data_IF_148762226412
#
_entry.id   IF_148762226412
#
_cell.length_a   1.000
_cell.length_b   1.000
_cell.length_c   1.000
_cell.angle_alpha   90.00
_cell.angle_beta   90.00
_cell.angle_gamma   90.00
#
_symmetry.space_group_name_H-M   'P 1'
#
loop_
_entity.id
_entity.type
_entity.pdbx_description
1 polymer ?
#
# COMPACT_ATOMS: atom_id res chain seq x y z
N UNK A 1 9.22 -25.97 -10.77
CA UNK A 1 7.62 -25.42 -10.87
C UNK A 1 8.37 -24.41 -9.38
N UNK A 2 7.04 -23.66 -9.14
CA UNK A 2 7.43 -22.10 -9.08
C UNK A 2 6.10 -21.75 -7.73
N UNK A 3 6.44 -21.87 -6.65
CA UNK A 3 5.69 -20.73 -5.76
C UNK A 3 5.77 -18.87 -5.52
N UNK A 4 5.30 -18.71 -5.88
CA UNK A 4 5.17 -16.85 -5.56
C UNK A 4 3.90 -16.31 -4.30
N UNK A 5 4.76 -15.78 -3.30
CA UNK A 5 3.38 -14.75 -2.55
C UNK A 5 3.85 -13.29 -2.24
N UNK A 6 2.91 -12.47 -3.01
CA UNK A 6 2.85 -11.33 -2.13
C UNK A 6 1.80 -10.92 -1.49
N UNK A 7 1.91 -9.28 -1.04
CA UNK A 7 1.07 -8.55 -0.65
C UNK A 7 0.84 -7.13 -1.29
N UNK A 8 1.60 -6.99 -2.67
CA UNK A 8 1.97 -5.71 -3.44
C UNK A 8 3.13 -4.82 -2.82
N UNK A 9 3.60 -4.97 -1.21
CA UNK A 9 4.75 -4.99 -1.04
C UNK A 9 6.39 -5.09 -1.01
N UNK A 10 5.68 -6.74 -0.38
CA UNK A 10 6.88 -7.75 -0.30
C UNK A 10 6.83 -8.93 -1.19
N UNK A 11 7.81 -9.57 -1.80
CA UNK A 11 7.56 -10.51 -2.37
C UNK A 11 8.05 -11.63 -2.02
N UNK A 12 8.13 -12.85 -2.17
CA UNK A 12 8.91 -14.28 -2.15
C UNK A 12 8.52 -15.09 -3.55
N UNK A 13 9.84 -15.60 -3.87
CA UNK A 13 9.40 -16.36 -5.02
C UNK A 13 10.39 -17.53 -4.54
N UNK A 14 9.76 -18.84 -4.97
CA UNK A 14 10.61 -19.82 -4.88
C UNK A 14 10.49 -20.68 -6.16
N UNK A 15 11.93 -21.04 -7.08
CA UNK A 15 12.17 -21.62 -8.01
C UNK A 15 12.68 -23.08 -7.94
N UNK A 16 12.32 -24.15 -8.17
CA UNK A 16 12.32 -25.54 -8.45
C UNK A 16 12.89 -25.87 -9.87
N UNK A 17 14.24 -26.00 -10.36
CA UNK A 17 14.06 -26.96 -11.43
C UNK A 17 14.47 -28.37 -11.41
N UNK A 18 13.84 -28.85 -12.65
CA UNK A 18 14.16 -30.16 -12.38
C UNK A 18 13.00 -31.38 -11.88
N UNK A 19 12.68 -32.78 -11.93
CA UNK A 19 11.39 -33.45 -12.05
C UNK A 19 10.04 -33.12 -12.03
N UNK A 20 9.60 -33.49 -12.93
CA UNK A 20 7.94 -33.75 -12.79
C UNK A 20 6.98 -33.37 -11.81
N UNK A 21 6.22 -32.81 -11.61
CA UNK A 21 5.28 -31.90 -10.89
C UNK A 21 5.56 -32.49 -9.66
N UNK A 22 6.31 -32.57 -8.72
CA UNK A 22 6.27 -33.55 -7.65
C UNK A 22 5.09 -32.68 -6.60
N UNK A 23 4.03 -33.34 -5.64
CA UNK A 23 3.22 -32.65 -5.21
C UNK A 23 3.49 -32.36 -3.60
N UNK A 24 4.68 -33.40 -3.07
CA UNK A 24 5.34 -33.30 -2.16
C UNK A 24 6.41 -32.14 -1.82
N UNK A 25 7.04 -31.90 -3.08
CA UNK A 25 7.77 -30.49 -3.06
C UNK A 25 7.32 -29.25 -3.36
N UNK A 26 6.03 -29.57 -4.07
CA UNK A 26 5.07 -28.19 -3.95
C UNK A 26 4.59 -27.74 -2.41
N UNK A 27 4.02 -28.62 -1.41
CA UNK A 27 3.48 -28.70 -0.60
C UNK A 27 5.05 -27.43 0.21
N UNK A 28 6.24 -28.65 -0.02
CA UNK A 28 7.25 -28.47 0.82
C UNK A 28 7.44 -26.66 0.74
N UNK A 29 7.72 -26.24 -0.81
CA UNK A 29 8.01 -24.88 -1.57
C UNK A 29 6.93 -24.05 -0.70
N UNK A 30 5.82 -24.25 -0.80
CA UNK A 30 4.42 -23.63 -0.08
C UNK A 30 4.47 -23.07 1.54
N UNK A 31 5.06 -24.04 2.27
CA UNK A 31 5.47 -23.90 3.85
C UNK A 31 6.69 -23.25 3.94
N UNK A 32 7.90 -23.52 2.95
CA UNK A 32 8.96 -22.49 3.26
C UNK A 32 8.82 -21.12 2.90
N UNK A 33 7.83 -20.92 1.35
CA UNK A 33 7.71 -19.60 0.97
C UNK A 33 6.69 -18.51 1.90
N UNK A 34 5.73 -19.44 2.82
CA UNK A 34 4.85 -18.85 3.80
C UNK A 34 6.07 -18.26 5.09
N UNK A 35 6.82 -19.16 5.58
CA UNK A 35 7.71 -19.35 6.94
C UNK A 35 8.65 -17.91 6.32
N UNK A 36 9.28 -17.93 5.11
CA UNK A 36 9.75 -16.90 4.78
C UNK A 36 8.80 -15.30 4.50
N UNK A 37 7.91 -15.47 4.05
CA UNK A 37 7.39 -14.55 3.93
C UNK A 37 6.90 -13.62 5.41
N UNK A 38 6.63 -14.85 6.65
CA UNK A 38 5.93 -14.49 7.59
C UNK A 38 7.09 -13.72 8.60
N UNK A 39 8.85 -13.98 7.60
CA UNK A 39 9.64 -13.16 8.51
C UNK A 39 10.38 -12.14 7.91
N UNK A 40 10.13 -11.91 7.22
CA UNK A 40 9.81 -10.36 6.56
C UNK A 40 9.29 -9.42 6.99
N UNK A 41 10.36 -8.06 7.25
CA UNK A 41 9.57 -7.31 8.61
C UNK A 41 8.32 -6.64 7.81
N UNK A 42 7.40 -6.54 8.51
CA UNK A 42 6.19 -5.25 7.89
C UNK A 42 6.93 -4.38 9.04
N UNK A 43 6.71 -3.54 7.31
CA UNK A 43 6.59 -1.59 8.11
C UNK A 43 5.68 -1.88 8.97
N UNK A 44 5.51 -1.14 10.08
CA UNK A 44 4.55 -1.01 11.14
C UNK A 44 3.67 -0.49 9.98
N UNK A 45 2.18 -0.41 9.31
CA UNK A 45 1.37 0.00 8.55
C UNK A 45 1.77 1.35 9.49
N UNK A 46 2.04 2.23 8.62
CA UNK A 46 1.83 3.61 9.26
C UNK A 46 0.62 4.01 9.34
N UNK A 47 -0.05 4.17 10.86
CA UNK A 47 -1.54 3.88 11.25
C UNK A 47 -1.68 5.31 9.93
N UNK A 48 -2.46 4.82 9.81
CA UNK A 48 -3.37 6.16 8.41
C UNK A 48 -3.99 7.09 9.44
N UNK A 49 -2.73 8.06 10.21
CA UNK A 49 -3.25 9.47 10.33
C UNK A 49 -4.06 9.89 10.03
N UNK A 50 -5.50 9.64 10.10
CA UNK A 50 -6.43 10.39 9.46
C UNK A 50 -5.96 12.22 9.10
N UNK A 51 -5.63 12.32 8.19
CA UNK A 51 -5.42 14.08 7.77
C UNK A 51 -6.73 14.61 7.96
N UNK A 52 -6.50 15.55 9.54
CA UNK A 52 -7.80 15.92 10.07
C UNK A 52 -6.99 17.37 11.34
N UNK A 53 -7.68 18.55 10.95
CA UNK A 53 -6.96 19.58 11.29
C UNK A 53 -7.98 19.22 13.01
N UNK A 54 -7.62 18.47 13.60
CA UNK A 54 -8.11 18.19 15.00
C UNK A 54 -7.13 18.51 16.16
N UNK A 55 -6.85 19.58 16.38
CA UNK A 55 -6.29 19.74 17.90
C UNK A 55 -5.24 18.89 18.33
N UNK A 56 -4.23 19.15 17.66
CA UNK A 56 -2.99 19.35 18.57
C UNK A 56 -3.01 19.97 19.81
N UNK A 57 -4.08 19.65 20.83
CA UNK A 57 -3.47 20.26 22.25
C UNK A 57 -2.41 20.87 22.81
N UNK A 58 -1.05 21.80 22.26
CA UNK A 58 0.12 22.08 22.67
C UNK A 58 -0.09 22.25 24.18
N UNK A 59 0.71 21.27 24.39
CA UNK A 59 0.86 21.35 26.22
C UNK A 59 2.27 22.33 26.62
N UNK A 60 2.78 22.36 25.32
CA UNK A 60 4.29 22.91 25.41
C UNK A 60 4.39 24.28 24.87
N UNK A 61 3.34 25.65 24.98
CA UNK A 61 3.56 26.93 25.21
C UNK A 61 4.52 27.33 24.31
N UNK A 62 4.04 26.80 22.90
CA UNK A 62 5.23 27.50 21.59
C UNK A 62 4.32 27.79 20.50
N UNK A 63 3.29 28.77 20.44
CA UNK A 63 2.55 29.47 19.49
C UNK A 63 3.33 30.46 18.29
N UNK A 64 3.61 29.40 17.62
CA UNK A 64 3.74 29.45 15.76
C UNK A 64 2.82 30.06 15.06
N UNK A 65 2.55 31.33 14.90
CA UNK A 65 1.58 31.89 14.30
C UNK A 65 2.31 32.10 12.86
N UNK A 66 1.66 31.36 11.79
CA UNK A 66 1.97 31.45 10.15
C UNK A 66 0.59 31.60 9.49
N UNK A 67 0.67 33.21 9.49
CA UNK A 67 -0.04 33.87 8.66
C UNK A 67 -0.37 33.25 7.12
N UNK A 68 -0.78 32.65 6.48
CA UNK A 68 -0.39 32.84 5.42
C UNK A 68 -2.04 33.11 4.60
N UNK A 69 -2.46 34.01 3.71
CA UNK A 69 -2.90 34.80 2.98
C UNK A 69 -2.55 33.76 1.68
N UNK A 70 -3.75 33.11 1.16
CA UNK A 70 -3.44 32.84 -0.07
C UNK A 70 -4.68 33.05 -1.20
N UNK A 71 -4.76 33.32 -1.87
CA UNK A 71 -6.09 33.66 -2.75
C UNK A 71 -6.16 32.31 -3.96
N UNK A 72 -7.92 32.56 -4.07
CA UNK A 72 -8.47 32.18 -5.35
C UNK A 72 -7.52 31.54 -6.21
N UNK A 73 -8.44 30.18 -6.66
CA UNK A 73 -8.22 29.50 -8.20
C UNK A 73 -9.11 28.49 -8.08
N UNK A 74 -10.69 29.17 -8.17
CA UNK A 74 -11.72 28.45 -8.82
C UNK A 74 -10.72 28.14 -10.78
N UNK A 75 -11.03 26.40 -10.72
CA UNK A 75 -11.12 26.44 -12.37
C UNK A 75 -11.26 24.68 -12.06
N UNK A 76 -12.09 24.18 -12.58
CA UNK A 76 -12.21 23.11 -13.73
C UNK A 76 -13.63 22.84 -13.88
N UNK A 77 -14.32 23.34 -15.01
CA UNK A 77 -15.42 22.63 -15.61
C UNK A 77 -15.81 21.72 -16.23
N UNK A 78 -16.40 20.51 -15.49
CA UNK A 78 -16.94 19.25 -15.65
C UNK A 78 -17.88 18.89 -16.97
N UNK A 79 -16.07 17.76 -17.46
CA UNK A 79 -16.47 17.31 -18.64
C UNK A 79 -16.81 16.09 -18.58
N UNK A 80 -18.28 15.30 -19.62
CA UNK A 80 -18.40 14.12 -20.34
C UNK A 80 -19.97 13.92 -20.30
N UNK A 81 -20.11 15.35 -21.75
CA UNK A 81 -20.41 14.11 -22.60
C UNK A 81 -21.81 12.41 -22.87
N UNK A 82 -23.07 13.11 -22.74
CA UNK A 82 -23.86 12.67 -23.32
C UNK A 82 -24.51 13.20 -24.51
N UNK A 83 -24.06 11.87 -25.69
CA UNK A 83 -24.82 11.87 -27.12
C UNK A 83 -26.17 11.55 -27.33
N UNK A 84 -26.48 12.21 -28.05
CA UNK A 84 -28.32 11.22 -28.55
C UNK A 84 -27.94 11.39 -29.88
N UNK A 85 -27.78 10.14 -30.53
CA UNK A 85 -27.93 10.49 -32.25
C UNK A 85 -29.18 9.46 -32.39
N UNK A 86 -29.98 10.47 -33.37
CA UNK A 86 -30.94 9.73 -34.19
C UNK A 86 -30.30 9.13 -35.53
#
# INVERSE_FOLDING_TARGET
MRVRLTDGHREVEIRAEGTPADPALLRQMERTARRLYAALPTEPAASSSPFGFGRHLDLDGVALGAQTDLADQDDDPGLDDEDPTP
#
